data_IF_930691838833
#
_entry.id   IF_930691838833
#
_cell.length_a   1.000
_cell.length_b   1.000
_cell.length_c   1.000
_cell.angle_alpha   90.00
_cell.angle_beta   90.00
_cell.angle_gamma   90.00
#
_symmetry.space_group_name_H-M   'P 1'
#
loop_
_entity.id
_entity.type
_entity.pdbx_description
1 polymer ?
#
# COMPACT_ATOMS: atom_id res chain seq x y z
N UNK A 1 19.08 -14.04 5.08
CA UNK A 1 17.65 -14.38 5.49
C UNK A 1 18.02 -15.53 6.33
N UNK A 2 17.54 -15.43 7.72
CA UNK A 2 17.11 -16.15 8.59
C UNK A 2 15.74 -17.01 8.63
N UNK A 3 15.84 -18.21 8.41
CA UNK A 3 14.39 -19.23 8.19
C UNK A 3 14.65 -20.40 9.49
N UNK A 4 13.92 -20.11 10.88
CA UNK A 4 14.78 -21.08 11.83
C UNK A 4 13.56 -22.03 12.07
N UNK A 5 11.82 -21.52 11.22
CA UNK A 5 10.75 -22.58 11.20
C UNK A 5 10.49 -24.02 10.21
N UNK A 6 11.78 -23.41 9.22
CA UNK A 6 12.14 -24.60 8.19
C UNK A 6 10.76 -24.59 7.30
N UNK A 7 10.15 -23.66 7.39
CA UNK A 7 8.75 -23.13 6.89
C UNK A 7 9.07 -22.31 5.43
N UNK A 8 9.03 -22.28 4.25
CA UNK A 8 9.20 -21.85 3.25
C UNK A 8 8.41 -20.61 3.47
N UNK A 9 9.28 -19.50 2.92
CA UNK A 9 8.63 -17.77 2.61
C UNK A 9 7.60 -17.39 4.35
N UNK A 10 8.78 -18.10 5.48
CA UNK A 10 8.63 -17.53 6.92
C UNK A 10 10.03 -17.23 7.11
N UNK A 11 10.00 -15.84 7.30
CA UNK A 11 11.67 -15.63 7.36
C UNK A 11 11.34 -14.51 8.52
N UNK A 12 12.28 -14.86 9.51
CA UNK A 12 13.26 -13.90 10.52
C UNK A 12 14.35 -12.68 10.45
N UNK A 13 13.59 -11.69 10.75
CA UNK A 13 14.22 -10.90 10.65
C UNK A 13 14.97 -10.11 11.92
N UNK A 14 16.56 -9.93 11.90
CA UNK A 14 17.26 -9.43 13.19
C UNK A 14 17.00 -7.58 13.02
N UNK A 15 17.90 -7.64 14.34
CA UNK A 15 17.68 -5.89 14.83
C UNK A 15 18.48 -5.20 13.56
N UNK A 16 19.01 -5.58 13.11
CA UNK A 16 19.93 -4.55 11.82
C UNK A 16 18.36 -4.56 10.76
N UNK A 17 17.54 -5.74 10.35
CA UNK A 17 16.71 -5.47 8.99
C UNK A 17 15.71 -4.54 9.81
N UNK A 18 15.16 -4.84 11.53
CA UNK A 18 14.19 -4.07 12.21
C UNK A 18 14.10 -2.59 11.32
N UNK A 19 15.79 -2.27 12.23
CA UNK A 19 15.79 -0.80 12.06
C UNK A 19 15.79 -0.38 10.76
N UNK A 20 16.42 -1.10 9.86
CA UNK A 20 16.41 -0.66 8.28
C UNK A 20 15.09 -0.44 8.13
N UNK A 21 13.95 -1.19 8.27
CA UNK A 21 12.38 -1.32 8.16
C UNK A 21 12.13 0.01 8.40
N UNK A 22 12.52 0.56 9.54
CA UNK A 22 11.61 1.73 10.33
C UNK A 22 12.02 2.95 9.84
N UNK A 23 13.64 2.98 9.68
CA UNK A 23 14.01 4.04 9.03
C UNK A 23 13.60 4.13 7.77
N UNK A 24 13.36 2.96 6.80
CA UNK A 24 12.66 3.57 5.04
C UNK A 24 11.20 3.73 5.57
N UNK A 25 10.17 3.12 6.64
CA UNK A 25 8.96 3.72 6.89
C UNK A 25 9.25 5.47 7.24
N UNK A 26 10.13 5.53 8.08
CA UNK A 26 10.35 7.58 8.02
C UNK A 26 10.62 8.47 7.10
N UNK A 27 11.54 7.42 5.77
CA UNK A 27 11.89 8.22 5.08
C UNK A 27 10.67 8.50 3.90
N UNK A 28 10.09 7.16 3.72
CA UNK A 28 9.20 6.79 2.53
C UNK A 28 8.21 7.83 2.86
N UNK A 29 7.77 7.42 3.88
CA UNK A 29 6.30 8.54 4.36
C UNK A 29 6.77 10.15 4.56
N UNK A 30 8.18 10.43 4.44
CA UNK A 30 8.14 12.09 4.41
C UNK A 30 8.19 12.38 2.90
N UNK A 31 9.04 11.61 2.02
CA UNK A 31 8.61 11.92 0.51
C UNK A 31 7.75 11.70 0.05
N UNK A 32 6.87 10.82 0.24
CA UNK A 32 5.81 10.84 -0.38
C UNK A 32 4.61 12.08 0.32
N UNK A 33 4.95 12.65 1.32
CA UNK A 33 4.64 13.54 2.18
C UNK A 33 4.88 15.34 1.52
N UNK A 34 5.88 15.33 1.04
CA UNK A 34 6.66 16.05 0.67
C UNK A 34 6.19 16.29 -0.88
N UNK A 35 6.21 14.90 -1.91
CA UNK A 35 5.91 15.28 -2.66
C UNK A 35 4.19 15.75 -2.86
N UNK A 36 3.22 15.33 -2.46
CA UNK A 36 1.99 15.45 -2.31
C UNK A 36 1.87 16.54 -2.34
N UNK A 37 2.15 17.39 -1.18
CA UNK A 37 2.11 19.11 -1.12
C UNK A 37 2.80 19.61 -1.93
N UNK A 38 3.98 19.27 -2.48
CA UNK A 38 4.46 20.00 -3.20
C UNK A 38 3.65 20.18 -4.94
N UNK A 39 2.56 19.08 -5.61
CA UNK A 39 1.73 19.40 -6.12
C UNK A 39 0.50 19.59 -5.98
N UNK A 40 0.55 19.78 -4.90
CA UNK A 40 -0.94 20.05 -3.81
C UNK A 40 -0.96 20.61 -2.57
N UNK A 41 -0.95 22.12 -2.05
CA UNK A 41 -0.42 22.01 -0.60
C UNK A 41 -1.96 21.86 0.14
N UNK A 42 -2.12 21.32 -0.19
CA UNK A 42 -4.42 21.34 0.39
C UNK A 42 -4.36 19.61 0.66
N UNK A 43 -3.12 18.47 1.09
CA UNK A 43 -3.01 17.30 0.55
C UNK A 43 -2.98 17.45 2.56
N UNK A 44 -4.03 16.75 3.15
CA UNK A 44 -3.94 16.13 4.40
C UNK A 44 -3.72 15.02 4.77
N UNK A 45 -2.19 14.69 5.03
CA UNK A 45 -1.43 13.55 5.27
C UNK A 45 -1.70 12.98 6.42
N UNK A 46 -2.35 11.43 6.90
CA UNK A 46 -2.34 11.00 8.07
C UNK A 46 -1.69 9.79 7.98
N UNK A 47 -1.28 9.37 9.13
CA UNK A 47 -1.10 7.91 9.36
C UNK A 47 -2.23 7.17 10.80
N UNK A 48 -2.01 6.20 9.97
CA UNK A 48 -3.35 4.99 11.19
C UNK A 48 -2.28 3.93 11.08
N UNK A 49 -2.66 3.31 11.89
CA UNK A 49 -2.13 1.62 12.28
C UNK A 49 -3.64 1.01 12.50
N UNK A 50 -4.58 0.10 11.54
CA UNK A 50 -4.97 -0.67 11.58
C UNK A 50 -4.68 -1.84 12.17
N UNK A 51 -5.80 -2.92 12.76
CA UNK A 51 -5.81 -4.56 13.01
C UNK A 51 -4.94 -5.41 11.69
N UNK A 52 -4.16 -6.11 11.78
CA UNK A 52 -4.04 -7.30 11.22
C UNK A 52 -5.31 -7.88 10.85
N UNK A 53 -6.13 -8.36 11.77
CA UNK A 53 -7.36 -9.08 11.59
C UNK A 53 -8.58 -8.27 11.36
N UNK A 54 -9.25 -8.79 10.41
CA UNK A 54 -10.37 -8.09 9.95
C UNK A 54 -11.89 -8.63 9.22
N UNK A 55 -12.98 -8.32 9.39
CA UNK A 55 -13.77 -8.85 8.80
C UNK A 55 -13.41 -9.40 7.65
N UNK A 56 -14.19 -10.83 7.25
CA UNK A 56 -14.25 -11.21 5.67
C UNK A 56 -14.69 -10.68 4.89
N UNK A 57 -16.20 -9.95 5.32
CA UNK A 57 -16.71 -9.00 4.08
C UNK A 57 -15.69 -7.59 3.86
N UNK A 58 -15.03 -7.07 4.62
CA UNK A 58 -14.10 -6.32 3.68
C UNK A 58 -13.13 -6.68 2.99
N UNK A 59 -12.73 -7.91 2.65
CA UNK A 59 -12.11 -8.03 1.87
C UNK A 59 -12.27 -8.26 0.63
N UNK A 60 -11.62 -7.85 -0.57
CA UNK A 60 -12.22 -7.83 -2.17
C UNK A 60 -12.32 -9.21 -2.18
N UNK A 61 -13.83 -9.45 -3.33
CA UNK A 61 -14.25 -10.82 -3.59
C UNK A 61 -12.94 -11.13 -4.58
N UNK A 62 -12.04 -10.31 -5.06
CA UNK A 62 -10.76 -10.93 -5.77
C UNK A 62 -10.16 -12.53 -4.74
N UNK A 63 -9.84 -12.26 -3.49
CA UNK A 63 -9.62 -13.08 -2.75
C UNK A 63 -10.37 -14.25 -2.40
N UNK A 64 -9.69 -15.37 -2.86
CA UNK A 64 -10.81 -16.41 -2.27
C UNK A 64 -9.84 -17.18 -0.97
N UNK A 65 -10.63 -18.43 -0.51
CA UNK A 65 -9.87 -19.17 0.98
C UNK A 65 -8.38 -19.94 0.35
N UNK A 66 -8.32 -19.67 -0.89
CA UNK A 66 -7.24 -20.23 -1.25
C UNK A 66 -5.98 -19.12 -1.06
N UNK A 67 -6.30 -18.00 -1.32
CA UNK A 67 -5.54 -17.12 -1.59
C UNK A 67 -4.81 -15.95 -0.13
N UNK A 68 -6.33 -16.17 1.02
CA UNK A 68 -5.76 -15.56 2.53
C UNK A 68 -6.34 -16.69 3.89
N UNK A 69 -5.62 -16.40 4.55
CA UNK A 69 -6.01 -16.93 6.13
C UNK A 69 -6.91 -16.71 6.64
N UNK A 70 -8.05 -17.89 6.88
CA UNK A 70 -9.50 -17.34 7.53
C UNK A 70 -9.41 -18.33 8.78
N UNK A 71 -10.07 -17.29 9.86
CA UNK A 71 -10.47 -17.86 11.07
C UNK A 71 -10.89 -19.28 10.95
N UNK A 72 -11.21 -20.30 11.72
CA UNK A 72 -11.82 -21.58 11.76
C UNK A 72 -12.87 -21.18 12.12
N UNK A 73 -13.80 -21.46 12.08
CA UNK A 73 -15.59 -21.12 12.41
C UNK A 73 -16.27 -21.82 13.63
N UNK A 74 -16.55 -21.95 14.32
CA UNK A 74 -16.70 -22.76 15.60
C UNK A 74 -18.40 -22.79 15.70
N UNK A 75 -19.34 -21.48 15.46
CA UNK A 75 -20.41 -21.33 14.91
C UNK A 75 -20.76 -20.67 14.20
N UNK A 76 -21.98 -20.84 14.10
CA UNK A 76 -22.68 -19.72 12.29
C UNK A 76 -22.91 -18.61 12.83
N UNK A 77 -22.68 -18.13 14.39
CA UNK A 77 -23.27 -16.72 14.69
C UNK A 77 -21.45 -15.98 15.13
N UNK A 78 -20.36 -16.71 14.72
CA UNK A 78 -19.24 -15.70 15.10
C UNK A 78 -18.98 -15.02 13.53
N UNK A 79 -18.75 -14.08 13.79
CA UNK A 79 -18.07 -12.85 12.72
C UNK A 79 -16.62 -13.62 12.40
N UNK A 80 -16.84 -13.67 11.21
CA UNK A 80 -15.87 -14.37 9.82
C UNK A 80 -14.32 -13.49 10.12
N UNK A 81 -13.25 -13.65 10.63
CA UNK A 81 -12.36 -13.03 10.52
C UNK A 81 -11.24 -13.85 9.68
N UNK A 82 -10.42 -12.77 9.02
CA UNK A 82 -9.46 -13.20 8.18
C UNK A 82 -8.14 -11.93 8.84
N UNK A 83 -6.94 -12.90 8.54
CA UNK A 83 -5.53 -12.02 8.40
C UNK A 83 -5.37 -11.32 7.03
N UNK A 84 -5.37 -9.79 7.24
CA UNK A 84 -5.54 -9.12 6.22
C UNK A 84 -4.35 -8.88 4.71
N UNK A 85 -4.98 -9.44 3.78
CA UNK A 85 -4.19 -9.24 2.47
C UNK A 85 -3.51 -8.31 1.66
N UNK A 86 -3.74 -7.18 2.43
CA UNK A 86 -3.66 -5.83 1.98
C UNK A 86 -3.80 -4.72 3.17
N UNK A 87 -3.31 -3.33 3.17
CA UNK A 87 -3.73 -2.64 4.34
C UNK A 87 -5.13 -1.96 3.55
N UNK A 88 -5.23 -1.52 2.49
CA UNK A 88 -6.18 -0.98 1.65
C UNK A 88 -7.27 -0.75 1.91
N UNK A 89 -8.20 -2.12 2.37
CA UNK A 89 -9.76 -2.08 2.61
C UNK A 89 -9.94 -1.07 4.52
N UNK A 90 -8.60 -1.47 5.11
CA UNK A 90 -8.55 -0.99 6.59
C UNK A 90 -9.04 0.39 6.25
N UNK A 91 -7.86 0.80 5.55
CA UNK A 91 -7.47 2.17 5.57
C UNK A 91 -8.67 3.34 4.83
N UNK A 92 -9.16 2.43 3.93
CA UNK A 92 -10.97 2.92 3.67
C UNK A 92 -11.59 3.39 4.57
N UNK A 93 -11.76 2.29 5.48
CA UNK A 93 -12.46 2.21 6.29
C UNK A 93 -12.44 3.26 7.43
N UNK A 94 -11.29 3.73 7.77
CA UNK A 94 -10.76 4.73 8.25
C UNK A 94 -10.88 6.09 7.67
N UNK A 95 -10.91 6.43 6.18
CA UNK A 95 -10.96 7.61 5.51
C UNK A 95 -12.37 8.00 5.34
N UNK A 96 -13.28 7.30 5.47
CA UNK A 96 -14.83 7.00 5.48
C UNK A 96 -15.34 7.52 6.47
N UNK A 97 -14.52 7.37 8.03
CA UNK A 97 -15.01 7.50 9.66
C UNK A 97 -14.73 9.06 9.31
N UNK A 98 -13.38 9.30 8.81
CA UNK A 98 -12.96 10.78 9.37
C UNK A 98 -13.33 11.41 8.18
N UNK A 99 -13.45 11.28 7.74
CA UNK A 99 -14.11 12.37 6.13
C UNK A 99 -15.48 12.62 6.76
N UNK A 100 -16.71 11.50 7.20
CA UNK A 100 -17.96 11.80 7.46
C UNK A 100 -18.13 12.26 8.91
N UNK A 101 -17.18 11.93 9.78
CA UNK A 101 -17.57 12.90 11.36
C UNK A 101 -16.43 14.06 11.85
N UNK A 102 -15.55 14.10 10.62
CA UNK A 102 -14.38 15.30 11.00
C UNK A 102 -14.82 16.60 10.77
N UNK A 103 -15.67 17.29 10.79
CA UNK A 103 -16.28 18.49 10.19
C UNK A 103 -14.95 18.83 9.15
N UNK A 104 -14.07 19.04 9.51
CA UNK A 104 -12.73 19.80 8.70
C UNK A 104 -11.55 19.14 7.93
N UNK A 105 -12.30 17.88 7.89
CA UNK A 105 -11.56 16.93 6.93
C UNK A 105 -11.82 17.07 5.57
N UNK A 106 -11.39 17.01 4.56
CA UNK A 106 -11.39 16.91 2.96
C UNK A 106 -10.56 16.61 2.06
N UNK A 107 -10.87 16.29 1.08
CA UNK A 107 -10.55 16.03 -0.38
C UNK A 107 -9.54 16.81 -0.76
N UNK A 108 -8.32 17.16 -0.84
CA UNK A 108 -7.32 15.67 -1.14
C UNK A 108 -6.88 15.34 0.10
N UNK A 109 -7.25 14.26 0.47
CA UNK A 109 -6.93 13.31 1.97
C UNK A 109 -5.84 12.00 1.64
N UNK A 110 -4.50 11.95 1.83
CA UNK A 110 -3.88 10.54 2.12
C UNK A 110 -3.90 10.16 3.34
N UNK A 111 -4.81 8.88 3.58
CA UNK A 111 -4.28 7.83 5.08
C UNK A 111 -3.17 7.07 4.70
N UNK A 112 -2.04 6.92 5.48
CA UNK A 112 -1.37 5.76 4.87
C UNK A 112 -0.99 5.05 6.20
N UNK A 113 -0.62 3.61 6.00
CA UNK A 113 -0.34 2.87 7.30
C UNK A 113 1.14 1.93 6.39
N UNK A 114 2.02 1.77 7.50
CA UNK A 114 3.11 0.56 7.63
C UNK A 114 2.17 -0.81 8.47
N UNK A 115 2.26 -1.76 7.93
CA UNK A 115 2.23 -3.08 8.74
C UNK A 115 1.96 -3.95 8.02
N UNK A 116 1.82 -5.54 8.61
CA UNK A 116 1.71 -7.01 8.21
C UNK A 116 0.93 -7.08 7.48
N UNK A 117 0.63 -7.88 6.15
CA UNK A 117 -0.49 -8.22 5.49
C UNK A 117 0.05 -9.75 5.41
N UNK A 118 -1.03 -10.80 4.87
CA UNK A 118 -1.33 -11.81 4.91
C UNK A 118 -1.46 -12.69 3.44
N UNK A 119 -0.94 -13.48 3.02
CA UNK A 119 -1.44 -14.11 1.59
C UNK A 119 -0.62 -15.52 1.62
N UNK A 120 -1.89 -16.71 1.22
CA UNK A 120 -1.61 -17.69 1.26
C UNK A 120 -0.50 -18.09 -0.12
N UNK A 121 1.07 -17.52 -0.30
CA UNK A 121 1.44 -17.46 -1.22
C UNK A 121 2.22 -19.27 -1.35
N UNK A 122 2.32 -19.44 -2.59
CA UNK A 122 3.01 -20.94 -3.25
C UNK A 122 3.81 -20.76 -3.24
N UNK A 123 4.45 -21.94 -2.61
CA UNK A 123 6.17 -22.60 -2.21
C UNK A 123 7.01 -22.22 -3.33
N UNK A 124 7.87 -21.07 -2.92
CA UNK A 124 9.08 -20.64 -3.75
C UNK A 124 10.74 -20.58 -3.13
N UNK A 125 11.80 -20.30 -3.65
CA UNK A 125 12.85 -19.73 -3.53
C UNK A 125 12.94 -18.50 -2.55
N UNK A 126 13.54 -18.06 -1.60
CA UNK A 126 12.81 -17.01 -0.51
C UNK A 126 13.75 -15.90 -0.75
N UNK A 127 14.71 -16.07 -2.53
CA UNK A 127 14.87 -15.04 -3.12
C UNK A 127 13.89 -13.98 -4.29
N UNK A 128 12.97 -14.95 -3.80
CA UNK A 128 11.40 -14.13 -4.88
C UNK A 128 10.99 -13.27 -3.88
N UNK A 129 11.13 -13.52 -2.83
CA UNK A 129 10.51 -12.28 -1.78
C UNK A 129 9.14 -12.12 -1.59
N UNK A 130 8.87 -13.43 -2.17
CA UNK A 130 6.89 -13.49 -1.95
C UNK A 130 6.56 -14.71 -0.65
N UNK A 131 6.71 -13.46 0.40
CA UNK A 131 6.66 -14.25 1.68
C UNK A 131 5.26 -14.28 2.06
N UNK A 132 4.83 -15.07 3.17
CA UNK A 132 3.21 -15.52 3.50
C UNK A 132 2.88 -14.37 4.45
N UNK A 133 3.87 -13.79 5.15
CA UNK A 133 3.67 -12.89 5.89
C UNK A 133 4.82 -12.17 5.64
N UNK A 134 4.46 -10.67 5.17
CA UNK A 134 4.87 -9.41 4.97
C UNK A 134 4.75 -8.13 5.24
N UNK A 135 5.09 -7.02 5.36
CA UNK A 135 5.55 -5.96 5.71
C UNK A 135 5.14 -5.15 4.53
N UNK A 136 3.96 -4.54 4.72
CA UNK A 136 3.54 -3.28 3.61
C UNK A 136 3.46 -1.60 4.11
N UNK A 137 4.09 -0.98 2.97
CA UNK A 137 3.63 0.47 3.19
C UNK A 137 2.71 1.31 2.17
N UNK A 138 1.73 1.05 2.37
CA UNK A 138 0.61 1.64 1.91
C UNK A 138 -0.05 3.29 2.00
N UNK A 139 -0.20 4.11 0.72
CA UNK A 139 -0.76 5.06 0.81
C UNK A 139 -1.99 5.22 -0.01
N UNK A 140 -2.76 5.71 0.20
CA UNK A 140 -4.34 5.79 -0.20
C UNK A 140 -4.65 7.35 -0.41
N UNK A 141 -4.31 7.60 -1.53
CA UNK A 141 -3.92 9.27 -1.57
C UNK A 141 -5.34 9.48 -2.33
N UNK A 142 -6.96 9.70 -2.26
CA UNK A 142 -7.97 10.29 -2.48
C UNK A 142 -8.16 11.43 -2.57
N UNK A 143 -8.84 11.61 -4.15
CA UNK A 143 -8.72 12.87 -4.63
C UNK A 143 -10.63 13.14 -5.62
N UNK A 144 -10.98 13.94 -5.64
CA UNK A 144 -12.01 14.13 -6.96
C UNK A 144 -11.56 13.67 -7.70
N UNK A 145 -12.48 13.18 -8.88
CA UNK A 145 -12.16 12.37 -10.11
C UNK A 145 -12.03 13.90 -11.06
N UNK A 146 -12.87 14.96 -10.62
CA UNK A 146 -13.15 16.38 -11.65
C UNK A 146 -11.72 17.41 -11.44
N UNK A 147 -10.52 17.23 -10.34
CA UNK A 147 -9.60 17.80 -9.73
C UNK A 147 -8.78 18.36 -11.35
N UNK A 148 -8.91 17.91 -12.27
CA UNK A 148 -8.10 17.98 -13.76
C UNK A 148 -6.24 17.80 -12.80
N UNK A 149 -6.07 17.26 -11.86
CA UNK A 149 -5.11 16.69 -11.61
C UNK A 149 -4.87 15.25 -11.80
N UNK A 150 -3.38 14.61 -12.88
CA UNK A 150 -3.38 13.57 -12.95
C UNK A 150 -2.44 12.84 -11.72
N UNK A 151 -2.40 12.80 -10.15
CA UNK A 151 -1.47 12.20 -9.35
C UNK A 151 -0.90 10.72 -9.87
N UNK A 152 -1.54 10.11 -10.67
CA UNK A 152 -0.65 8.72 -11.13
C UNK A 152 0.50 9.09 -11.74
N UNK A 153 0.36 9.90 -13.12
CA UNK A 153 1.27 10.60 -13.65
C UNK A 153 2.65 11.19 -12.79
N UNK A 154 1.86 12.15 -12.03
CA UNK A 154 2.90 13.06 -11.30
C UNK A 154 3.95 12.22 -10.58
N UNK A 155 3.13 10.89 -9.48
CA UNK A 155 3.87 10.33 -8.56
C UNK A 155 5.17 9.54 -9.28
N UNK A 156 5.38 9.06 -10.48
CA UNK A 156 6.08 7.76 -10.65
C UNK A 156 6.86 8.03 -10.72
N UNK A 157 8.00 9.20 -11.14
CA UNK A 157 9.52 9.52 -11.13
C UNK A 157 9.82 10.20 -9.62
N UNK A 158 8.89 10.99 -8.91
CA UNK A 158 9.44 11.29 -7.32
C UNK A 158 9.27 9.64 -6.66
N UNK A 159 8.80 9.11 -7.00
CA UNK A 159 8.47 7.52 -6.05
C UNK A 159 9.76 6.51 -6.53
N UNK A 160 9.82 6.57 -7.77
CA UNK A 160 11.28 5.65 -8.32
C UNK A 160 12.89 6.42 -7.88
N UNK A 161 12.45 7.89 -7.55
CA UNK A 161 13.86 8.52 -7.25
C UNK A 161 14.30 8.44 -5.98
N UNK A 162 13.25 8.13 -5.37
CA UNK A 162 12.97 8.02 -3.89
C UNK A 162 13.05 6.45 -3.37
N UNK A 163 12.93 5.22 -3.93
CA UNK A 163 12.89 4.04 -4.04
C UNK A 163 15.09 4.25 -4.17
N UNK A 164 15.39 4.73 -5.19
CA UNK A 164 16.54 4.72 -5.96
C UNK A 164 17.55 5.34 -4.82
N UNK A 165 17.26 6.32 -4.18
CA UNK A 165 17.84 7.13 -3.15
C UNK A 165 18.58 6.19 -1.94
N UNK A 166 17.19 5.51 -1.66
CA UNK A 166 17.41 4.64 -0.83
C UNK A 166 18.53 3.26 -0.43
N UNK A 167 17.51 2.71 -2.04
CA UNK A 167 18.32 1.14 -1.74
C UNK A 167 19.73 1.03 -2.45
N UNK A 168 20.33 2.25 -3.90
CA UNK A 168 21.43 2.32 -4.19
C UNK A 168 21.40 0.94 -5.17
N UNK A 169 20.33 0.63 -5.71
CA UNK A 169 20.62 -0.19 -6.89
C UNK A 169 20.12 0.30 -7.65
N UNK A 170 20.04 0.10 -9.65
CA UNK A 170 19.44 0.48 -10.70
C UNK A 170 17.63 0.29 -10.29
N UNK A 171 17.08 1.30 -10.83
CA UNK A 171 15.47 1.53 -10.82
C UNK A 171 14.71 1.36 -12.12
N UNK A 172 13.78 0.97 -12.22
CA UNK A 172 12.79 1.30 -13.63
C UNK A 172 11.24 1.02 -13.29
N UNK A 173 10.73 2.25 -13.92
CA UNK A 173 9.15 2.29 -14.10
C UNK A 173 8.43 1.11 -15.16
N UNK A 174 7.71 0.12 -14.95
CA UNK A 174 7.38 -0.47 -15.90
C UNK A 174 5.76 -0.87 -15.64
N UNK A 175 5.28 -0.80 -16.50
CA UNK A 175 3.83 -1.27 -16.87
C UNK A 175 3.73 -2.51 -15.97
N UNK A 176 2.06 -2.87 -15.22
CA UNK A 176 2.34 -3.35 -14.58
C UNK A 176 1.86 -4.86 -15.33
N UNK A 177 2.17 -6.30 -14.89
CA UNK A 177 1.74 -7.93 -15.64
C UNK A 177 0.56 -7.67 -15.39
N UNK A 178 -0.29 -7.30 -13.83
CA UNK A 178 -1.55 -7.26 -13.51
C UNK A 178 -2.17 -5.91 -13.37
N UNK A 179 -3.49 -6.13 -13.81
CA UNK A 179 -4.06 -4.72 -14.32
C UNK A 179 -5.37 -5.19 -13.38
N UNK A 180 -5.43 -5.03 -11.69
CA UNK A 180 -6.85 -5.16 -10.91
C UNK A 180 -7.84 -4.96 -11.99
N UNK A 181 -9.28 -5.39 -11.19
CA UNK A 181 -10.33 -4.60 -12.07
C UNK A 181 -10.52 -3.54 -11.30
N UNK A 182 -10.08 -3.18 -9.82
CA UNK A 182 -10.35 -2.04 -9.35
C UNK A 182 -9.47 -0.97 -9.64
N UNK A 183 -8.43 -1.38 -10.73
CA UNK A 183 -7.63 0.28 -11.44
C UNK A 183 -7.97 0.30 -12.46
N UNK A 184 -7.65 1.55 -12.85
CA UNK A 184 -7.85 2.04 -14.47
C UNK A 184 -6.41 1.74 -14.75
N UNK A 185 -5.47 1.88 -14.19
CA UNK A 185 -4.10 1.63 -14.61
C UNK A 185 -2.95 1.94 -13.50
N UNK A 186 -2.25 0.57 -13.75
CA UNK A 186 -1.49 0.03 -12.32
C UNK A 186 -0.13 0.17 -13.05
N UNK A 187 1.52 0.60 -12.58
CA UNK A 187 2.46 1.02 -12.69
C UNK A 187 3.29 0.29 -12.25
N UNK A 188 4.40 -0.35 -11.93
CA UNK A 188 5.57 -0.56 -10.96
C UNK A 188 7.18 -0.57 -11.32
N UNK A 189 7.36 -0.01 -9.83
CA UNK A 189 8.64 0.19 -9.41
C UNK A 189 9.32 -0.99 -9.31
N UNK A 190 10.48 -1.27 -9.92
CA UNK A 190 11.38 -2.45 -10.02
C UNK A 190 12.85 -1.96 -9.80
N UNK A 191 13.66 -3.16 -8.76
CA UNK A 191 14.81 -2.67 -8.96
C UNK A 191 15.74 -4.31 -9.52
N UNK A 192 16.45 -3.44 -10.10
CA UNK A 192 17.64 -4.72 -10.32
C UNK A 192 18.59 -4.86 -9.19
N UNK A 193 18.67 -6.82 -8.82
CA UNK A 193 19.28 -6.98 -7.88
C UNK A 193 20.42 -7.69 -8.31
N UNK A 194 20.49 -8.12 -9.89
CA UNK A 194 21.70 -8.63 -10.16
C UNK A 194 21.36 -10.10 -10.57
N UNK A 195 20.37 -10.38 -10.29
CA UNK A 195 19.87 -11.51 -10.43
C UNK A 195 18.57 -11.79 -11.23
N UNK A 196 17.92 -10.32 -10.65
CA UNK A 196 16.32 -9.86 -11.61
C UNK A 196 16.16 -8.93 -11.28
N UNK A 197 14.87 -8.30 -12.11
CA UNK A 197 14.30 -6.96 -11.59
C UNK A 197 13.03 -7.85 -10.91
N UNK A 198 13.07 -6.83 -9.28
CA UNK A 198 12.27 -6.84 -8.86
C UNK A 198 11.21 -5.92 -8.10
N UNK A 199 9.97 -6.30 -8.44
CA UNK A 199 9.03 -5.28 -8.19
C UNK A 199 9.08 -4.40 -6.80
N UNK A 200 8.94 -3.42 -6.41
CA UNK A 200 8.96 -2.97 -5.09
C UNK A 200 8.35 -2.09 -4.27
N UNK A 201 7.39 -1.40 -5.55
CA UNK A 201 6.25 -0.67 -5.42
C UNK A 201 5.57 -1.01 -6.30
N UNK A 202 3.87 -0.66 -5.89
CA UNK A 202 2.84 -0.80 -6.83
C UNK A 202 2.30 0.59 -6.97
N UNK A 203 2.02 1.04 -7.60
CA UNK A 203 1.32 2.96 -8.02
C UNK A 203 0.16 2.32 -9.06
N UNK A 204 -1.34 2.18 -8.48
CA UNK A 204 -2.54 2.56 -9.13
C UNK A 204 -3.35 3.54 -8.53
N UNK A 205 -3.93 3.84 -10.01
CA UNK A 205 -5.20 4.54 -10.11
C UNK A 205 -6.36 4.03 -10.06
N UNK A 206 -7.03 3.96 -8.75
CA UNK A 206 -8.21 2.73 -8.04
C UNK A 206 -9.57 3.93 -8.61
N UNK A 207 -10.36 3.43 -8.42
CA UNK A 207 -12.14 3.62 -9.01
C UNK A 207 -12.74 3.37 -8.02
N UNK A 208 -12.29 2.74 -7.16
CA UNK A 208 -13.06 1.89 -5.57
C UNK A 208 -13.06 2.53 -4.55
N UNK A 209 -13.01 3.62 -4.44
CA UNK A 209 -13.26 4.38 -3.02
C UNK A 209 -15.11 4.21 -2.62
N UNK A 210 -15.47 3.36 -1.75
CA UNK A 210 -16.63 3.23 -1.74
C UNK A 210 -17.46 4.06 -0.81
N UNK A 211 -17.18 5.33 -1.53
CA UNK A 211 -18.34 6.38 -1.43
C UNK A 211 -18.02 7.71 -2.00
N UNK A 212 -19.14 8.57 -2.69
CA UNK A 212 -18.98 9.72 -3.15
C UNK A 212 -18.46 10.98 -2.25
N UNK A 213 -17.78 11.62 -2.29
CA UNK A 213 -17.39 13.10 -1.99
C UNK A 213 -18.36 13.92 -2.27
N UNK A 214 -19.18 14.13 -1.10
CA UNK A 214 -20.12 15.48 -1.06
C UNK A 214 -19.55 16.97 -0.64
N UNK A 215 -19.13 18.00 -1.57
CA UNK A 215 -18.81 19.10 -1.39
C UNK A 215 -20.05 20.19 -1.00
N UNK A 216 -19.99 21.41 -0.20
CA UNK A 216 -20.61 22.18 -0.30
C UNK A 216 -20.20 23.38 -0.18
N UNK A 217 -20.31 24.23 -0.90
CA UNK A 217 -19.77 25.70 -1.75
C UNK A 217 -20.16 26.50 -0.53
N UNK A 218 -19.83 28.07 -0.29
CA UNK A 218 -20.13 28.80 0.16
C UNK A 218 -21.42 29.61 -0.42
N UNK A 219 -21.72 29.40 -1.30
CA UNK A 219 -22.77 29.77 -2.12
C UNK A 219 -22.91 28.40 -3.49
N UNK A 220 -24.34 28.33 -3.35
CA UNK A 220 -25.16 27.41 -4.10
C UNK A 220 -25.55 25.52 -3.46
N UNK A 221 -26.05 24.97 -4.28
CA UNK A 221 -26.30 23.37 -3.92
C UNK A 221 -25.23 22.68 -3.65
N UNK A 222 -25.41 21.22 -2.37
CA UNK A 222 -23.98 20.79 -2.71
C UNK A 222 -23.77 19.74 -4.01
N UNK A 223 -22.54 19.54 -4.16
CA UNK A 223 -21.80 18.94 -5.32
C UNK A 223 -21.51 17.55 -4.87
N UNK A 224 -22.23 16.67 -5.49
CA UNK A 224 -21.58 15.39 -5.05
C UNK A 224 -20.05 14.49 -6.47
N UNK A 225 -19.07 14.31 -5.98
CA UNK A 225 -17.96 14.18 -6.72
C UNK A 225 -17.72 12.62 -6.49
N UNK A 226 -17.46 11.98 -7.75
CA UNK A 226 -16.70 10.49 -7.58
C UNK A 226 -15.32 10.78 -7.28
N UNK A 227 -14.44 9.83 -6.73
CA UNK A 227 -13.69 9.81 -5.94
C UNK A 227 -12.34 9.14 -6.71
N UNK A 228 -11.81 9.03 -6.92
CA UNK A 228 -10.19 8.60 -7.40
C UNK A 228 -9.31 8.39 -5.88
N UNK A 229 -8.53 7.24 -6.22
CA UNK A 229 -7.65 7.14 -5.03
C UNK A 229 -6.14 6.62 -6.15
N UNK A 230 -5.20 7.29 -5.83
CA UNK A 230 -3.97 7.04 -5.83
C UNK A 230 -3.40 6.18 -4.65
N UNK A 231 -3.32 5.06 -4.94
CA UNK A 231 -2.36 3.87 -4.21
C UNK A 231 -0.87 4.02 -4.60
N UNK A 232 -0.21 3.94 -3.52
CA UNK A 232 1.54 3.51 -3.74
C UNK A 232 1.22 2.46 -2.38
N UNK A 233 1.83 1.37 -3.44
CA UNK A 233 1.69 0.19 -2.26
C UNK A 233 3.30 -0.44 -2.66
N UNK A 234 4.20 -0.07 -1.62
CA UNK A 234 5.62 -0.61 -1.16
C UNK A 234 5.92 -1.76 -0.06
N UNK A 235 6.53 -2.77 -0.78
CA UNK A 235 6.84 -4.05 -0.19
C UNK A 235 8.21 -3.88 0.42
N UNK A 236 8.05 -3.05 2.06
CA UNK A 236 8.94 -2.92 2.88
C UNK A 236 10.53 -4.30 2.73
N UNK A 237 9.55 -5.60 2.71
CA UNK A 237 10.61 -6.74 2.82
C UNK A 237 11.46 -6.75 1.73
N UNK A 238 10.69 -6.32 0.43
CA UNK A 238 11.55 -6.32 -0.89
C UNK A 238 12.58 -5.59 -0.90
N UNK A 239 12.11 -4.03 0.16
CA UNK A 239 13.14 -2.78 0.01
C UNK A 239 13.83 -3.62 0.47
N UNK A 240 14.20 -3.85 2.14
CA UNK A 240 14.78 -4.26 3.09
C UNK A 240 16.30 -5.17 1.91
N UNK A 241 15.52 -6.43 1.80
CA UNK A 241 16.36 -7.29 0.60
C UNK A 241 17.14 -6.83 -0.09
N UNK A 242 16.65 -5.97 -1.05
CA UNK A 242 17.37 -5.68 -2.07
C UNK A 242 18.23 -4.48 -1.63
N UNK A 243 17.79 -3.79 -0.43
CA UNK A 243 19.21 -2.61 0.16
C UNK A 243 20.08 -3.57 0.52
N UNK A 244 20.24 -5.06 1.75
CA UNK A 244 21.13 -5.74 1.43
C UNK A 244 21.95 -6.06 0.77
N UNK A 245 21.15 -6.57 -0.34
CA UNK A 245 21.97 -6.84 -1.65
C UNK A 245 23.28 -5.50 -2.46
N UNK A 246 22.38 -4.59 -2.20
CA UNK A 246 23.64 -2.86 -2.30
C UNK A 246 24.41 -3.14 -1.41
N UNK A 247 24.07 -3.18 -0.03
CA UNK A 247 24.99 -2.58 0.90
C UNK A 247 26.34 -3.87 1.06
N UNK A 248 25.65 -5.20 0.93
CA UNK A 248 26.99 -6.55 0.38
C UNK A 248 28.10 -6.39 -0.98
N UNK A 249 27.91 -5.50 -1.71
CA UNK A 249 28.71 -5.12 -2.80
C UNK A 249 29.99 -4.08 -2.24
#
# INVERSE_FOLDING_TARGET
>A
MLNIYHVNSLVHWEEREIQLRDHMIGFFSQEVRSFLRSVNPAWDVRRVEAPALMPRSLVSSAYSNADIWVQEQLSTSETALVLRPETTPSTYIYMRHILGNHSKTRLPLCVWQAGRSYRREQEQPTKHMRLKEFWQLEFQCAFTADSGNDYHAACLEPVRRMIASLIHLPTRIVPSDRLPAYSEVTVDIEVDNGDKWMEVCSISRRTDFPQRYRSQPRKGAAVDHDVLVLEIAIGLDRCVYNWNIAADR
#
